data_IF_308714206925
#
_entry.id   IF_308714206925
#
_cell.length_a   1.000
_cell.length_b   1.000
_cell.length_c   1.000
_cell.angle_alpha   90.00
_cell.angle_beta   90.00
_cell.angle_gamma   90.00
#
_symmetry.space_group_name_H-M   'P 1'
#
loop_
_entity.id
_entity.type
_entity.pdbx_description
1 polymer ?
#
# COMPACT_ATOMS: atom_id res chain seq x y z
N UNK A 1 -0.98 7.93 11.76
CA UNK A 1 -2.03 8.26 12.68
C UNK A 1 -2.12 10.06 12.09
N UNK A 2 -3.61 9.72 12.93
CA UNK A 2 -4.48 11.59 12.50
C UNK A 2 -3.77 12.74 12.42
N UNK A 3 -2.45 13.02 13.29
CA UNK A 3 -1.32 13.94 14.09
C UNK A 3 -0.34 14.09 12.47
N UNK A 4 -0.44 13.13 11.55
CA UNK A 4 0.99 13.52 10.74
C UNK A 4 0.06 13.61 8.91
N UNK A 5 -1.36 12.83 9.34
CA UNK A 5 -2.17 12.73 7.94
C UNK A 5 -3.21 14.35 8.12
N UNK A 6 -3.21 14.60 9.21
CA UNK A 6 -4.15 15.86 9.27
C UNK A 6 -3.87 17.58 8.50
N UNK A 7 -2.68 17.72 8.88
CA UNK A 7 -1.68 18.95 8.60
C UNK A 7 -1.36 19.00 6.89
N UNK A 8 -1.27 17.51 6.58
CA UNK A 8 -1.28 17.33 5.11
C UNK A 8 -2.32 17.67 4.71
N UNK A 9 -3.39 17.17 5.14
CA UNK A 9 -4.92 17.70 4.43
C UNK A 9 -5.59 19.09 4.65
N UNK A 10 -5.04 19.75 5.83
CA UNK A 10 -5.25 21.14 5.96
C UNK A 10 -4.23 21.74 4.55
N UNK A 11 -3.06 21.28 4.69
CA UNK A 11 -2.06 22.03 3.40
C UNK A 11 -3.19 21.86 1.69
N UNK A 12 -3.33 20.68 1.97
CA UNK A 12 -4.31 20.55 0.18
C UNK A 12 -5.40 21.24 0.63
N UNK A 13 -5.92 21.55 1.41
CA UNK A 13 -7.40 22.39 1.27
C UNK A 13 -6.24 23.53 1.62
N UNK A 14 -5.97 24.35 1.79
CA UNK A 14 -5.59 25.27 1.80
C UNK A 14 -4.90 26.12 0.69
N UNK A 15 -4.66 24.46 -0.49
CA UNK A 15 -4.05 25.03 -2.15
C UNK A 15 -5.33 24.94 -2.69
N UNK A 16 -6.25 25.01 -2.48
CA UNK A 16 -7.68 24.63 -2.88
C UNK A 16 -7.96 23.42 -3.70
N UNK A 17 -7.21 22.35 -2.82
CA UNK A 17 -7.15 20.55 -3.41
C UNK A 17 -8.12 20.24 -2.08
N UNK A 18 -9.69 19.93 -2.53
CA UNK A 18 -10.27 19.37 -1.59
C UNK A 18 -10.82 17.81 -2.11
N UNK A 19 -10.95 16.61 -1.13
CA UNK A 19 -11.21 14.97 -1.46
C UNK A 19 -12.47 14.76 -2.43
N UNK A 20 -12.03 14.89 -3.21
CA UNK A 20 -13.18 14.33 -4.79
C UNK A 20 -13.87 12.84 -3.99
N UNK A 21 -13.27 12.01 -3.48
CA UNK A 21 -14.00 10.98 -3.44
C UNK A 21 -13.39 10.42 -2.14
N UNK A 22 -14.67 9.68 -1.53
CA UNK A 22 -14.60 8.60 -0.35
C UNK A 22 -14.40 7.22 -0.80
N UNK A 23 -13.43 6.86 -1.19
CA UNK A 23 -13.42 5.39 -1.56
C UNK A 23 -13.89 3.99 -0.96
N UNK A 24 -14.89 3.24 -1.38
CA UNK A 24 -15.21 1.99 -0.37
C UNK A 24 -13.48 0.87 0.06
N UNK A 25 -13.65 0.49 1.04
CA UNK A 25 -12.25 -0.28 1.39
C UNK A 25 -12.02 -1.47 0.49
N UNK A 26 -11.16 -2.15 -0.09
CA UNK A 26 -11.17 -2.84 -0.67
C UNK A 26 -11.90 -4.35 -0.19
N UNK A 27 -12.39 -5.01 -1.44
CA UNK A 27 -12.52 -6.54 -1.11
C UNK A 27 -11.35 -7.58 -0.76
N UNK A 28 -11.89 -8.53 -0.15
CA UNK A 28 -11.06 -9.89 -0.12
C UNK A 28 -10.46 -10.37 -1.85
N UNK A 29 -11.57 -10.22 -2.56
CA UNK A 29 -11.02 -10.37 -3.98
C UNK A 29 -10.24 -9.14 -4.49
N UNK A 30 -10.38 -7.89 -4.00
CA UNK A 30 -9.42 -6.97 -4.43
C UNK A 30 -7.86 -7.52 -4.04
N UNK A 31 -7.85 -7.82 -2.84
CA UNK A 31 -6.64 -7.68 -1.57
C UNK A 31 -6.05 -9.22 -2.59
N UNK A 32 -6.81 -10.13 -2.76
CA UNK A 32 -6.26 -11.14 -3.07
C UNK A 32 -5.71 -11.15 -5.13
N UNK A 33 -5.54 -10.15 -5.39
CA UNK A 33 -5.09 -9.82 -6.56
C UNK A 33 -3.13 -9.80 -6.42
N UNK A 34 -3.09 -9.65 -4.54
CA UNK A 34 -1.38 -9.11 -4.34
C UNK A 34 -1.20 -9.98 -3.31
N UNK A 35 -2.00 -10.79 -2.49
CA UNK A 35 -2.06 -11.20 -1.24
C UNK A 35 -2.72 -12.13 -1.06
N UNK A 36 -1.86 -13.66 -0.35
CA UNK A 36 -2.69 -14.77 -0.46
C UNK A 36 -3.59 -14.79 1.12
N UNK A 37 -4.49 -15.79 1.06
CA UNK A 37 -5.88 -16.25 1.66
C UNK A 37 -5.20 -16.23 2.86
N UNK A 38 -3.97 -16.88 3.20
CA UNK A 38 -3.79 -17.12 4.99
C UNK A 38 -2.94 -15.73 5.28
N UNK A 39 -2.77 -14.73 4.91
CA UNK A 39 -2.32 -13.66 4.85
C UNK A 39 -3.41 -12.88 5.44
N UNK A 40 -4.69 -12.65 4.76
CA UNK A 40 -5.63 -11.92 4.77
C UNK A 40 -6.51 -12.27 6.30
N UNK A 41 -6.14 -13.57 5.77
CA UNK A 41 -6.57 -14.30 7.57
C UNK A 41 -6.09 -13.99 9.01
N UNK A 42 -4.99 -13.93 8.74
CA UNK A 42 -3.84 -13.24 9.75
C UNK A 42 -3.76 -11.74 10.17
N UNK A 43 -4.32 -11.44 9.03
CA UNK A 43 -4.38 -9.74 9.33
C UNK A 43 -5.63 -9.18 10.12
N UNK A 44 -6.33 -9.91 9.49
CA UNK A 44 -8.35 -10.31 10.52
C UNK A 44 -8.38 -10.71 11.41
N UNK A 45 -7.71 -11.59 12.16
CA UNK A 45 -7.47 -11.79 13.16
C UNK A 45 -6.51 -11.09 14.32
N UNK A 46 -5.24 -10.21 13.67
CA UNK A 46 -4.91 -9.18 14.36
C UNK A 46 -5.94 -8.02 15.00
N UNK A 47 -6.64 -7.63 13.22
CA UNK A 47 -7.54 -6.66 13.70
C UNK A 47 -8.63 -7.15 14.90
N UNK A 48 -8.90 -7.93 14.91
CA UNK A 48 -10.18 -8.67 15.50
C UNK A 48 -9.55 -8.54 17.58
N UNK A 49 -8.47 -9.36 17.07
CA UNK A 49 -7.44 -8.98 18.72
C UNK A 49 -5.84 -8.99 18.61
N UNK A 50 -5.21 -8.11 18.60
CA UNK A 50 -4.51 -7.18 18.40
C UNK A 50 -2.94 -8.12 19.54
N UNK A 51 -3.28 -9.01 20.54
CA UNK A 51 -2.73 -9.66 21.40
C UNK A 51 -2.13 -10.87 21.40
N UNK A 52 -2.41 -11.38 19.78
CA UNK A 52 -1.53 -12.97 19.46
C UNK A 52 -0.03 -12.77 19.41
N UNK A 53 -0.30 -14.09 19.18
CA UNK A 53 1.57 -14.30 19.07
C UNK A 53 1.60 -13.66 17.74
N UNK A 54 2.80 -13.34 17.65
CA UNK A 54 3.63 -13.12 15.92
C UNK A 54 3.01 -13.88 15.38
N UNK A 55 2.93 -13.02 14.07
CA UNK A 55 2.37 -13.97 12.41
C UNK A 55 2.70 -13.34 11.43
N UNK A 56 3.16 -13.67 10.19
CA UNK A 56 3.10 -12.69 9.07
C UNK A 56 3.93 -10.99 9.13
N UNK A 57 4.84 -11.28 9.89
CA UNK A 57 5.36 -9.73 9.75
C UNK A 57 4.57 -9.15 10.86
N UNK A 58 2.97 -9.48 11.43
CA UNK A 58 2.81 -8.71 12.31
C UNK A 58 3.06 -9.31 14.00
N UNK A 59 3.04 -8.43 14.50
CA UNK A 59 3.53 -8.53 16.15
C UNK A 59 4.87 -8.83 16.72
N UNK A 60 5.47 -8.96 15.92
CA UNK A 60 7.18 -9.09 15.66
C UNK A 60 7.67 -8.50 16.61
N UNK A 61 9.32 -8.28 17.15
CA UNK A 61 9.88 -6.96 17.56
C UNK A 61 10.05 -6.34 16.35
N UNK A 62 9.41 -6.39 15.64
CA UNK A 62 9.70 -5.68 13.95
C UNK A 62 8.94 -4.24 13.77
N UNK A 63 8.47 -3.70 13.20
CA UNK A 63 8.41 -2.66 12.93
C UNK A 63 6.77 -2.60 12.35
N UNK A 64 5.97 -3.26 12.30
CA UNK A 64 4.61 -3.30 11.71
C UNK A 64 3.39 -4.04 13.08
N UNK A 65 3.59 -3.39 14.21
CA UNK A 65 2.66 -3.59 15.55
C UNK A 65 0.76 -4.14 15.13
N UNK A 66 0.34 -4.65 16.03
CA UNK A 66 -0.91 -4.83 15.65
C UNK A 66 -1.72 -3.94 16.52
N UNK A 67 -2.80 -3.35 15.55
CA UNK A 67 -3.75 -3.27 16.54
C UNK A 67 -5.24 -3.41 15.67
N UNK A 68 -6.29 -2.88 16.85
CA UNK A 68 -7.71 -3.08 16.43
C UNK A 68 -8.60 -2.31 15.27
N UNK A 69 -9.14 -2.91 14.36
CA UNK A 69 -9.42 -2.41 12.78
C UNK A 69 -7.95 -2.43 11.89
N UNK A 70 -7.27 -3.20 12.17
CA UNK A 70 -6.14 -2.94 11.32
C UNK A 70 -6.46 -2.98 9.84
N UNK A 71 -6.83 -4.60 9.51
CA UNK A 71 -8.02 -5.09 8.20
C UNK A 71 -8.75 -4.02 7.83
N UNK A 72 -9.80 -3.07 8.43
CA UNK A 72 -10.34 -2.09 8.00
C UNK A 72 -9.86 -0.86 7.18
N UNK A 73 -8.92 -0.27 8.14
CA UNK A 73 -8.08 0.54 8.22
C UNK A 73 -7.20 0.43 6.90
N UNK A 74 -6.56 -1.04 6.73
CA UNK A 74 -5.57 -1.14 5.34
C UNK A 74 -6.46 -1.06 4.28
N UNK A 75 -7.85 -1.78 4.11
CA UNK A 75 -8.41 -2.16 3.25
C UNK A 75 -9.02 -0.60 2.25
N UNK A 76 -9.46 -0.06 3.71
CA UNK A 76 -9.75 1.35 2.84
C UNK A 76 -8.89 2.31 2.17
N UNK A 77 -7.03 2.11 2.77
CA UNK A 77 -6.21 2.26 2.07
C UNK A 77 -6.16 1.96 0.69
N UNK A 78 -5.73 0.39 0.17
CA UNK A 78 -6.01 -0.60 -0.29
C UNK A 78 -7.12 0.42 -1.22
N UNK A 79 -8.69 0.28 -1.20
CA UNK A 79 -9.38 0.49 -2.38
C UNK A 79 -9.44 1.79 -2.98
N UNK A 80 -8.43 2.95 -1.88
CA UNK A 80 -8.43 4.02 -2.42
C UNK A 80 -7.92 4.45 -3.57
N UNK A 81 -6.23 3.73 -3.68
CA UNK A 81 -5.65 3.38 -4.76
C UNK A 81 -6.23 2.16 -6.05
N UNK A 82 -6.99 1.33 -5.39
CA UNK A 82 -7.79 0.26 -6.52
C UNK A 82 -8.67 1.56 -6.99
N UNK A 83 -9.56 2.34 -6.87
CA UNK A 83 -10.84 3.23 -7.27
C UNK A 83 -9.54 4.60 -7.90
N UNK A 84 -8.78 4.63 -8.01
CA UNK A 84 -7.82 5.60 -8.37
C UNK A 84 -7.55 5.25 -9.89
N UNK A 85 -6.68 3.92 -9.66
CA UNK A 85 -6.52 3.30 -10.77
C UNK A 85 -7.52 3.45 -12.08
N UNK A 86 -8.84 2.64 -11.26
CA UNK A 86 -10.12 2.46 -11.63
C UNK A 86 -10.96 3.58 -12.35
N UNK A 87 -10.45 4.62 -12.01
CA UNK A 87 -11.64 6.57 -12.39
C UNK A 87 -10.53 6.41 -13.83
N UNK A 88 -9.10 6.49 -13.69
CA UNK A 88 -8.27 6.41 -14.84
C UNK A 88 -8.67 5.58 -16.02
N UNK A 89 -8.70 4.40 -15.87
CA UNK A 89 -8.72 3.06 -17.20
C UNK A 89 -10.44 3.68 -17.34
N UNK A 90 -11.46 4.49 -16.95
CA UNK A 90 -12.65 4.73 -17.45
C UNK A 90 -12.81 5.63 -18.45
N UNK A 91 -11.50 6.43 -18.01
CA UNK A 91 -11.41 7.82 -18.80
C UNK A 91 -12.06 9.11 -17.92
N UNK A 92 -12.74 8.64 -16.45
CA UNK A 92 -13.13 9.90 -15.59
C UNK A 92 -12.81 10.67 -15.30
N UNK A 93 -11.33 10.38 -14.99
CA UNK A 93 -10.00 11.52 -14.95
C UNK A 93 -8.82 11.31 -15.56
N UNK A 94 -7.88 11.85 -15.49
CA UNK A 94 -6.61 11.76 -16.31
C UNK A 94 -5.73 11.25 -14.99
N UNK A 95 -5.63 12.02 -14.21
CA UNK A 95 -4.41 11.67 -12.74
C UNK A 95 -5.48 11.99 -11.41
N UNK A 96 -4.80 10.68 -10.61
CA UNK A 96 -5.17 10.54 -9.05
C UNK A 96 -4.21 11.15 -8.20
N UNK A 97 -4.55 11.31 -7.29
CA UNK A 97 -3.35 11.82 -6.08
C UNK A 97 -4.49 10.85 -4.64
N UNK A 98 -4.10 10.34 -3.87
CA UNK A 98 -4.24 8.79 -2.77
C UNK A 98 -3.10 9.65 -1.76
N UNK A 99 -3.23 10.44 -0.59
CA UNK A 99 -2.22 10.93 0.23
C UNK A 99 -2.04 9.92 1.34
N UNK A 100 -2.76 9.09 1.38
CA UNK A 100 -2.80 7.32 2.26
C UNK A 100 -2.37 6.58 1.59
N UNK A 101 -2.13 6.54 0.63
CA UNK A 101 -1.50 5.48 -0.21
C UNK A 101 0.31 5.36 -0.10
N UNK A 102 0.52 4.00 -0.91
CA UNK A 102 2.08 4.15 -0.85
C UNK A 102 2.76 3.15 -0.34
N UNK A 103 2.02 2.06 0.36
CA UNK A 103 2.38 1.66 1.68
C UNK A 103 3.20 -0.02 1.04
N UNK A 104 4.15 0.38 0.61
CA UNK A 104 5.15 -0.54 -1.06
C UNK A 104 6.11 -1.51 -0.51
N UNK A 105 5.46 -1.74 1.12
CA UNK A 105 7.03 -2.88 1.88
C UNK A 105 5.89 -4.29 1.94
N UNK A 106 4.69 -4.02 1.79
CA UNK A 106 3.98 -5.81 2.06
C UNK A 106 4.25 -6.41 0.94
N UNK A 107 4.56 -7.86 1.78
CA UNK A 107 4.54 -9.11 0.65
C UNK A 107 3.44 -9.55 0.72
N UNK A 108 3.35 -10.83 -0.76
CA UNK A 108 2.12 -11.38 -0.45
C UNK A 108 1.81 -12.27 0.39
N UNK A 109 2.31 -12.32 1.69
CA UNK A 109 2.48 -13.46 2.69
C UNK A 109 2.47 -12.48 3.97
N UNK A 110 3.34 -11.42 4.21
CA UNK A 110 3.12 -11.04 5.40
C UNK A 110 3.79 -9.78 5.25
N UNK A 111 3.03 -8.69 6.32
CA UNK A 111 3.51 -7.43 6.62
C UNK A 111 5.26 -6.82 6.50
N UNK A 112 5.27 -6.18 6.47
CA UNK A 112 6.80 -5.23 6.52
C UNK A 112 6.52 -3.70 6.70
N UNK A 113 7.64 -3.23 7.26
CA UNK A 113 7.89 -1.80 7.05
C UNK A 113 6.56 -0.66 7.38
N UNK A 114 5.68 -1.19 8.20
CA UNK A 114 4.47 -0.45 8.84
C UNK A 114 3.29 -0.62 7.75
N UNK A 115 3.61 -1.15 6.53
CA UNK A 115 2.68 -1.61 5.43
C UNK A 115 2.06 -3.21 5.67
N UNK A 116 0.92 -3.34 5.52
CA UNK A 116 0.11 -4.19 5.89
C UNK A 116 -0.92 -4.93 4.41
N UNK A 117 -1.33 -4.17 3.62
CA UNK A 117 -0.97 -4.35 2.50
C UNK A 117 -0.93 -3.04 0.95
N UNK A 118 -0.21 -3.89 0.10
CA UNK A 118 0.58 -3.00 -0.40
C UNK A 118 -0.53 -2.55 -1.52
N UNK A 119 -0.91 -1.33 -1.46
CA UNK A 119 -1.84 -0.54 -2.31
C UNK A 119 -1.09 -0.27 -3.66
N UNK A 120 -0.14 -0.07 -3.78
CA UNK A 120 0.40 0.55 -5.05
C UNK A 120 0.42 -1.03 -5.87
N UNK A 121 0.94 -2.00 -5.20
CA UNK A 121 1.14 -3.06 -6.35
C UNK A 121 -0.34 -3.43 -6.42
N UNK A 122 -1.36 -3.50 -5.82
CA UNK A 122 -2.90 -3.69 -5.90
C UNK A 122 -2.89 -2.78 -7.28
N UNK A 123 -3.00 -1.94 -7.12
CA UNK A 123 -3.53 -0.90 -7.92
C UNK A 123 -3.17 -1.58 -9.36
N UNK A 124 -1.61 -1.81 -9.52
CA UNK A 124 -0.99 -2.19 -10.84
C UNK A 124 -1.48 -3.92 -11.09
N UNK A 125 -1.96 -4.34 -10.15
CA UNK A 125 -2.65 -5.92 -10.97
C UNK A 125 -3.86 -5.24 -11.44
N UNK A 126 -4.56 -4.38 -10.74
CA UNK A 126 -5.84 -4.07 -11.74
C UNK A 126 -5.84 -3.27 -12.76
N UNK A 127 -4.41 -2.06 -13.21
CA UNK A 127 -4.43 -2.10 -14.61
C UNK A 127 -4.00 -3.12 -15.36
N UNK A 128 -2.98 -3.94 -14.97
CA UNK A 128 -2.67 -5.34 -15.70
C UNK A 128 -3.78 -6.38 -15.71
N UNK A 129 -4.91 -6.46 -15.10
CA UNK A 129 -6.10 -6.86 -16.01
C UNK A 129 -6.58 -6.24 -17.28
N UNK A 130 -6.59 -4.94 -17.21
CA UNK A 130 -7.01 -4.44 -18.71
C UNK A 130 -6.11 -4.44 -19.42
N UNK A 131 -4.72 -5.11 -19.65
CA UNK A 131 -3.52 -5.24 -20.17
C UNK A 131 -2.55 -4.21 -20.11
N UNK A 132 -3.06 -3.19 -19.45
CA UNK A 132 -1.55 -1.92 -19.73
C UNK A 132 -0.39 -2.30 -19.51
N UNK A 133 0.49 -2.04 -19.89
CA UNK A 133 1.98 -1.78 -19.09
C UNK A 133 2.20 -0.96 -18.48
N UNK A 134 2.41 -1.24 -16.76
CA UNK A 134 2.38 -0.16 -16.03
C UNK A 134 4.12 0.18 -15.91
N UNK A 135 4.66 1.39 -15.50
CA UNK A 135 5.68 2.35 -15.09
C UNK A 135 5.31 2.25 -13.50
N UNK A 136 6.07 1.73 -12.67
CA UNK A 136 6.22 2.38 -11.13
C UNK A 136 7.35 3.28 -10.74
N UNK A 137 7.26 4.44 -10.56
CA UNK A 137 8.58 5.16 -10.01
C UNK A 137 8.26 4.68 -8.26
N UNK A 138 9.26 4.58 -7.98
CA UNK A 138 9.00 5.00 -6.18
C UNK A 138 10.35 6.50 -6.12
N UNK A 139 9.78 7.23 -5.08
CA UNK A 139 11.20 7.98 -4.81
C UNK A 139 10.56 8.09 -2.89
N UNK A 140 10.00 6.88 -2.53
CA UNK A 140 10.78 6.77 -0.91
C UNK A 140 12.23 6.61 -0.62
N UNK A 141 12.67 7.08 0.44
CA UNK A 141 13.83 6.63 0.90
C UNK A 141 14.29 5.68 1.04
N UNK A 142 13.17 4.71 1.37
CA UNK A 142 13.24 3.41 1.59
C UNK A 142 13.13 2.21 -0.24
N UNK A 143 13.66 1.38 0.21
CA UNK A 143 13.39 0.42 -1.43
C UNK A 143 11.85 -0.24 -1.29
N UNK A 144 11.05 -0.02 -2.99
CA UNK A 144 9.61 -0.36 -2.28
C UNK A 144 9.75 -1.95 -2.78
N UNK A 145 10.82 -2.47 -1.87
CA UNK A 145 10.69 -3.96 -2.24
C UNK A 145 9.28 -4.81 -2.50
N UNK A 146 8.28 -4.65 -1.71
CA UNK A 146 7.13 -5.63 -1.85
C UNK A 146 6.43 -4.93 -2.77
N UNK A 147 6.44 -4.24 -3.77
CA UNK A 147 6.17 -3.82 -5.24
C UNK A 147 6.99 -4.41 -6.17
N UNK A 148 8.03 -4.74 -6.08
CA UNK A 148 9.02 -5.39 -6.72
C UNK A 148 9.27 -6.93 -6.44
N UNK A 149 8.94 -7.27 -5.37
CA UNK A 149 8.86 -8.41 -5.31
C UNK A 149 7.32 -9.21 -5.80
N UNK A 150 6.23 -8.36 -5.67
CA UNK A 150 4.49 -8.82 -6.21
C UNK A 150 4.87 -8.61 -7.56
N UNK A 151 5.70 -8.18 -8.77
CA UNK A 151 5.32 -8.00 -10.34
C UNK A 151 7.21 -8.08 -11.00
N UNK A 152 8.06 -8.74 -10.01
CA UNK A 152 9.07 -8.99 -10.75
C UNK A 152 8.95 -10.31 -11.98
N UNK A 153 7.64 -10.95 -11.79
CA UNK A 153 7.76 -11.53 -12.75
C UNK A 153 6.86 -11.77 -13.49
N UNK A 154 6.10 -9.88 -13.75
CA UNK A 154 5.24 -9.35 -14.50
C UNK A 154 6.31 -8.69 -16.01
N UNK A 155 6.37 -9.01 -17.29
CA UNK A 155 7.22 -8.64 -18.13
C UNK A 155 6.37 -7.06 -18.51
N UNK A 156 5.11 -6.51 -18.00
CA UNK A 156 4.31 -6.05 -18.33
C UNK A 156 4.38 -4.60 -17.28
N UNK A 157 5.37 -5.07 -16.29
CA UNK A 157 5.35 -3.85 -15.34
C UNK A 157 6.90 -3.90 -14.89
N UNK A 158 7.44 -2.17 -15.04
CA UNK A 158 8.86 -1.56 -14.75
C UNK A 158 8.01 -1.31 -13.26
N UNK A 159 9.30 -1.56 -12.27
CA UNK A 159 9.50 -1.27 -11.35
C UNK A 159 10.65 -0.64 -11.19
N UNK A 160 10.83 0.92 -10.56
CA UNK A 160 12.51 1.78 -10.69
C UNK A 160 11.73 2.32 -9.31
N UNK A 161 13.10 2.07 -7.95
CA UNK A 161 13.06 2.76 -6.78
C UNK A 161 14.21 3.16 -6.65
N UNK A 162 14.34 4.78 -6.19
CA UNK A 162 15.38 5.81 -5.96
C UNK A 162 15.09 5.80 -4.48
N UNK A 163 16.38 5.40 -3.69
CA UNK A 163 16.40 5.09 -2.54
C UNK A 163 18.19 4.83 -1.84
N UNK A 164 17.80 5.30 -1.04
CA UNK A 164 18.99 5.48 0.19
C UNK A 164 19.63 3.65 0.69
N UNK A 165 20.72 4.38 0.20
CA UNK A 165 21.69 2.68 -0.03
C UNK A 165 21.99 2.44 1.97
N UNK A 166 21.59 1.19 2.01
CA UNK A 166 21.96 0.52 3.75
C UNK A 166 23.14 0.96 3.97
N UNK A 167 24.65 0.86 2.84
CA UNK A 167 25.75 1.18 3.29
C UNK A 167 25.81 2.43 3.70
N UNK A 168 25.26 3.91 3.86
CA UNK A 168 25.34 5.05 3.76
C UNK A 168 24.69 5.18 5.49
N UNK A 169 23.52 4.53 5.86
CA UNK A 169 23.43 4.85 6.97
C UNK A 169 24.05 4.47 8.36
N UNK A 170 25.52 3.41 7.65
CA UNK A 170 26.28 2.89 8.75
C UNK A 170 26.97 4.00 8.65
N UNK A 171 27.58 4.73 7.70
CA UNK A 171 28.30 5.61 7.82
C UNK A 171 28.21 7.22 8.69
N UNK A 172 26.88 7.21 8.83
CA UNK A 172 26.74 8.66 9.82
C UNK A 172 26.67 7.99 11.04
N UNK A 173 26.50 7.31 11.69
CA UNK A 173 26.73 6.67 13.33
C UNK A 173 28.39 6.01 13.32
#
# INVERSE_FOLDING_TARGET
>A
TPRRFGPGIDLLRAVGAEPGLAPEPASDADLRRCHTRRYLDVVKRFAADPYGFPDAGIGDRGDTPPFAGMHEASAAVAGGSIRAIEMILRGDIEHAFHPGGGLHHAMADRASGFCVYDDPALAIARAREDGLRVLYLDFDVHHGDGVEALHAADPGVLTVSIHESVGKALAVL
#
